data_IF_566258063225
#
_entry.id   IF_566258063225
#
_cell.length_a   1.000
_cell.length_b   1.000
_cell.length_c   1.000
_cell.angle_alpha   90.00
_cell.angle_beta   90.00
_cell.angle_gamma   90.00
#
_symmetry.space_group_name_H-M   'P 1'
#
loop_
_entity.id
_entity.type
_entity.pdbx_description
1 polymer ?
#
# COMPACT_ATOMS: atom_id res chain seq x y z
N UNK A 1 6.18 4.96 32.69
CA UNK A 1 7.08 4.12 31.98
C UNK A 1 6.68 3.51 30.94
N UNK A 2 5.21 3.30 30.91
CA UNK A 2 4.23 2.82 29.94
C UNK A 2 4.39 3.40 28.93
N UNK A 3 4.27 4.85 28.42
CA UNK A 3 4.48 5.84 27.77
C UNK A 3 5.67 5.21 26.50
N UNK A 4 6.76 5.79 27.15
CA UNK A 4 7.73 5.39 26.66
C UNK A 4 7.77 4.00 25.39
N UNK A 5 7.22 3.31 26.14
CA UNK A 5 7.06 1.66 25.45
C UNK A 5 5.95 1.74 24.41
N UNK A 6 4.62 2.33 24.86
CA UNK A 6 3.84 2.32 23.41
C UNK A 6 4.51 3.84 22.26
N UNK A 7 5.51 4.36 22.64
CA UNK A 7 5.61 5.47 21.80
C UNK A 7 6.93 4.63 20.86
N UNK A 8 7.64 4.05 21.30
CA UNK A 8 8.72 3.30 20.65
C UNK A 8 7.78 2.40 19.90
N UNK A 9 6.71 1.47 20.18
CA UNK A 9 6.02 0.61 19.58
C UNK A 9 5.54 1.03 18.39
N UNK A 10 5.22 2.21 18.49
CA UNK A 10 4.11 2.95 17.52
C UNK A 10 5.24 3.69 16.54
N UNK A 11 5.95 4.04 17.19
CA UNK A 11 7.46 4.47 16.21
C UNK A 11 7.64 3.38 14.89
N UNK A 12 8.31 2.31 15.87
CA UNK A 12 8.54 1.27 14.89
C UNK A 12 8.14 0.85 13.84
N UNK A 13 6.24 0.79 14.09
CA UNK A 13 5.12 0.38 13.18
C UNK A 13 4.79 1.30 12.04
N UNK A 14 5.07 3.10 12.33
CA UNK A 14 5.08 3.88 11.54
C UNK A 14 6.08 3.76 10.68
N UNK A 15 7.50 3.77 11.28
CA UNK A 15 8.93 3.43 10.54
C UNK A 15 8.87 2.27 9.20
N UNK A 16 8.10 1.18 10.15
CA UNK A 16 7.91 0.32 9.29
C UNK A 16 7.12 0.16 7.80
N UNK A 17 5.96 0.85 8.36
CA UNK A 17 4.91 0.94 7.27
C UNK A 17 5.61 1.99 6.27
N UNK A 18 6.31 2.96 6.77
CA UNK A 18 7.21 3.93 5.80
C UNK A 18 7.94 3.60 4.96
N UNK A 19 8.78 2.77 5.29
CA UNK A 19 9.97 1.66 4.36
C UNK A 19 9.12 0.87 3.65
N UNK A 20 8.34 0.07 4.26
CA UNK A 20 7.72 -0.66 2.85
C UNK A 20 6.93 0.17 2.09
N UNK A 21 6.34 1.40 1.69
CA UNK A 21 5.93 2.18 1.26
C UNK A 21 7.23 2.77 0.47
N UNK A 22 8.17 2.93 0.92
CA UNK A 22 9.38 3.67 0.35
C UNK A 22 10.06 2.37 -0.54
N UNK A 23 9.85 1.22 -0.38
CA UNK A 23 10.57 0.19 -0.21
C UNK A 23 10.08 -0.61 -1.98
N UNK A 24 9.19 -0.42 -1.73
CA UNK A 24 8.07 -0.70 -3.04
C UNK A 24 7.68 0.12 -3.82
N UNK A 25 7.71 1.17 -3.82
CA UNK A 25 8.04 2.91 -4.87
C UNK A 25 8.97 2.18 -5.28
N UNK A 26 10.79 2.32 -4.72
CA UNK A 26 11.94 1.78 -5.26
C UNK A 26 11.89 0.85 -6.39
N UNK A 27 11.10 -0.20 -5.35
CA UNK A 27 11.28 -1.35 -6.47
C UNK A 27 10.78 -1.31 -7.97
N UNK A 28 9.34 -0.97 -8.03
CA UNK A 28 9.10 -0.73 -9.01
C UNK A 28 9.22 0.71 -10.02
N UNK A 29 10.27 1.78 -9.72
CA UNK A 29 11.17 2.51 -9.95
C UNK A 29 12.19 1.63 -10.96
N UNK A 30 13.05 0.92 -10.03
CA UNK A 30 13.85 0.21 -10.71
C UNK A 30 14.00 -0.81 -11.53
N UNK A 31 12.45 -1.40 -11.91
CA UNK A 31 12.24 -1.96 -13.04
C UNK A 31 11.86 -1.26 -14.02
N UNK A 32 11.16 -0.47 -13.81
CA UNK A 32 10.27 0.32 -14.92
C UNK A 32 11.24 1.28 -15.19
N UNK A 33 11.93 2.12 -14.48
CA UNK A 33 12.71 3.15 -15.16
C UNK A 33 11.83 4.44 -15.46
N UNK A 34 10.27 4.62 -15.17
CA UNK A 34 9.43 5.40 -15.21
C UNK A 34 9.00 6.02 -13.60
N UNK A 35 9.06 7.04 -12.80
CA UNK A 35 8.47 7.71 -11.95
C UNK A 35 6.88 7.72 -12.30
N UNK A 36 6.59 7.13 -10.92
CA UNK A 36 5.12 7.04 -10.91
C UNK A 36 4.42 7.24 -9.55
N UNK A 37 3.72 8.47 -9.46
CA UNK A 37 3.30 9.26 -8.61
C UNK A 37 1.78 8.94 -7.55
N UNK A 38 1.22 8.00 -8.56
CA UNK A 38 0.44 7.38 -7.99
C UNK A 38 0.17 6.19 -6.89
N UNK A 39 1.81 6.01 -6.73
CA UNK A 39 2.16 4.64 -5.61
C UNK A 39 1.26 5.40 -3.96
N UNK A 40 1.33 6.32 -3.62
CA UNK A 40 0.99 7.35 -2.28
C UNK A 40 -0.59 7.20 -2.44
N UNK A 41 -1.22 7.47 -3.34
CA UNK A 41 -2.69 7.13 -3.70
C UNK A 41 -3.09 5.70 -3.44
N UNK A 42 -2.41 4.24 -4.39
CA UNK A 42 -2.62 3.42 -4.07
C UNK A 42 -2.52 2.83 -2.52
N UNK A 43 -1.88 3.34 -2.14
CA UNK A 43 -1.27 3.22 -0.78
C UNK A 43 -3.05 3.45 0.26
N UNK A 44 -2.86 4.87 -0.29
CA UNK A 44 -4.33 5.26 0.91
C UNK A 44 -5.38 4.41 0.58
N UNK A 45 -5.77 4.46 -0.75
CA UNK A 45 -6.76 3.66 -1.05
C UNK A 45 -6.72 2.04 -0.58
N UNK A 46 -5.69 1.08 -0.96
CA UNK A 46 -6.12 0.19 0.03
C UNK A 46 -6.13 0.28 1.67
N UNK A 47 -5.33 1.21 2.28
CA UNK A 47 -5.97 1.76 3.90
C UNK A 47 -7.26 1.86 3.81
N UNK A 48 -8.70 2.46 2.77
CA UNK A 48 -9.75 2.73 2.71
C UNK A 48 -10.58 1.48 2.78
N UNK A 49 -9.94 0.44 1.93
CA UNK A 49 -10.43 -0.51 1.56
C UNK A 49 -10.43 -1.58 3.02
N UNK A 50 -9.45 -1.57 3.69
CA UNK A 50 -9.21 -1.94 4.91
C UNK A 50 -10.21 -1.77 5.91
N UNK A 51 -9.96 0.10 6.10
CA UNK A 51 -11.25 0.57 7.00
C UNK A 51 -12.72 0.45 6.78
N UNK A 52 -12.95 -0.05 5.68
CA UNK A 52 -14.56 -0.30 5.05
C UNK A 52 -14.85 -1.51 5.08
N UNK A 53 -13.51 -2.57 5.01
CA UNK A 53 -14.07 -4.15 5.23
C UNK A 53 -14.06 -4.14 7.22
N UNK A 54 -12.89 -3.35 7.67
CA UNK A 54 -13.74 -3.49 8.79
C UNK A 54 -14.97 -2.98 9.58
N UNK A 55 -15.49 -1.83 8.86
CA UNK A 55 -16.82 -1.06 8.92
C UNK A 55 -17.84 -2.24 9.08
N UNK A 56 -17.87 -3.00 7.72
CA UNK A 56 -18.77 -4.10 7.47
C UNK A 56 -18.58 -5.26 8.32
N UNK A 57 -18.07 -5.19 9.36
CA UNK A 57 -17.89 -6.35 10.40
C UNK A 57 -17.03 -7.43 10.21
N UNK A 58 -15.66 -7.50 9.42
CA UNK A 58 -14.86 -8.39 8.88
C UNK A 58 -14.29 -8.12 9.75
N UNK A 59 -12.99 -9.60 10.02
CA UNK A 59 -12.22 -9.60 11.12
C UNK A 59 -10.87 -8.37 10.82
N UNK A 60 -9.93 -8.51 11.11
CA UNK A 60 -9.01 -7.56 10.87
C UNK A 60 -7.82 -8.76 9.39
N UNK A 61 -8.33 -10.14 10.20
CA UNK A 61 -7.43 -10.42 8.94
C UNK A 61 -7.38 -10.81 7.92
N UNK A 62 -8.82 -11.04 7.66
CA UNK A 62 -9.86 -11.25 6.56
C UNK A 62 -9.78 -9.48 5.69
N UNK A 63 -10.29 -8.27 6.69
CA UNK A 63 -10.17 -7.48 5.64
C UNK A 63 -8.73 -6.69 5.41
N UNK A 64 -7.53 -7.00 6.20
CA UNK A 64 -6.18 -6.70 5.69
C UNK A 64 -6.17 -7.53 4.25
N UNK A 65 -6.51 -9.25 4.21
CA UNK A 65 -6.31 -10.04 2.96
C UNK A 65 -7.29 -9.68 1.67
N UNK A 66 -8.54 -9.19 1.89
CA UNK A 66 -8.95 -8.81 1.08
C UNK A 66 -8.59 -7.45 0.61
N UNK A 67 -8.46 -6.46 1.38
CA UNK A 67 -8.25 -4.85 1.25
C UNK A 67 -7.05 -5.29 0.06
N UNK A 68 -5.94 -6.03 0.23
CA UNK A 68 -4.50 -6.31 -0.63
C UNK A 68 -5.21 -7.34 -1.90
N UNK A 69 -6.13 -8.11 -1.68
CA UNK A 69 -6.70 -8.58 -3.01
C UNK A 69 -7.08 -7.48 -3.99
N UNK A 70 -8.01 -6.65 -3.39
CA UNK A 70 -8.66 -5.71 -3.92
C UNK A 70 -7.69 -4.80 -4.56
N UNK A 71 -6.70 -4.36 -4.45
CA UNK A 71 -5.85 -3.33 -4.44
C UNK A 71 -4.93 -4.12 -5.13
N UNK A 72 -4.29 -5.10 -4.88
CA UNK A 72 -3.74 -6.14 -6.20
C UNK A 72 -4.47 -5.91 -7.27
N UNK A 73 -5.62 -6.06 -7.63
CA UNK A 73 -6.49 -6.35 -9.32
C UNK A 73 -6.64 -5.09 -9.63
N UNK A 74 -6.61 -3.86 -8.70
CA UNK A 74 -6.76 -2.07 -9.52
C UNK A 74 -5.50 -2.29 -9.88
N UNK A 75 -4.18 -2.60 -9.07
CA UNK A 75 -3.03 -2.26 -9.36
C UNK A 75 -2.47 -2.54 -10.78
N UNK A 76 -2.80 -3.91 -10.57
CA UNK A 76 -2.54 -5.15 -11.84
C UNK A 76 -3.68 -4.33 -13.06
N UNK A 77 -4.62 -3.47 -12.67
CA UNK A 77 -5.31 -3.05 -13.98
C UNK A 77 -4.68 -1.60 -14.69
N UNK A 78 -4.55 -0.79 -13.90
CA UNK A 78 -3.55 0.32 -13.84
C UNK A 78 -2.53 -0.14 -14.26
N UNK A 79 -1.54 -1.17 -14.20
CA UNK A 79 -0.53 -1.50 -14.81
C UNK A 79 -0.62 -1.75 -16.46
N UNK A 80 -1.88 -2.70 -16.59
CA UNK A 80 -2.38 -2.92 -17.64
C UNK A 80 -2.42 -1.93 -18.85
N UNK A 81 -3.03 -1.16 -18.18
CA UNK A 81 -4.23 -0.53 -18.77
C UNK A 81 -3.39 1.17 -19.36
N UNK A 82 -2.66 1.73 -18.08
CA UNK A 82 -1.93 2.31 -18.10
C UNK A 82 -0.77 2.80 -18.41
N UNK A 83 0.26 2.16 -17.06
CA UNK A 83 1.51 1.93 -16.80
C UNK A 83 2.29 1.28 -18.41
N UNK A 84 1.57 0.42 -18.95
CA UNK A 84 2.04 -0.17 -20.23
C UNK A 84 2.15 0.21 -21.42
N UNK A 85 0.98 1.43 -21.77
CA UNK A 85 1.00 1.91 -22.59
C UNK A 85 2.26 2.95 -22.85
N UNK A 86 2.36 3.12 -21.58
CA UNK A 86 3.33 4.82 -21.17
C UNK A 86 4.40 3.58 -21.36
N UNK A 87 5.28 3.03 -21.32
CA UNK A 87 6.57 2.31 -21.00
C UNK A 87 6.56 1.70 -22.61
N UNK A 88 5.21 1.88 -23.43
CA UNK A 88 5.29 1.41 -25.28
C UNK A 88 6.19 2.52 -26.16
N UNK A 89 6.72 3.66 -25.79
CA UNK A 89 7.42 4.88 -26.30
C UNK A 89 9.01 4.93 -25.84
#
# INVERSE_FOLDING_TARGET
MTLWIILTINSIALAGLLFLLSAGFSLIFGLMRIPNLTHGALFMLGAYFGVTFLRLGLNFWIAAILSALVLGIIGGLIERFLLRRLAGQ
#
